data_IF_114079880173
#
_entry.id   IF_114079880173
#
_cell.length_a   1.000
_cell.length_b   1.000
_cell.length_c   1.000
_cell.angle_alpha   90.00
_cell.angle_beta   90.00
_cell.angle_gamma   90.00
#
_symmetry.space_group_name_H-M   'P 1'
#
loop_
_entity.id
_entity.type
_entity.pdbx_description
1 polymer ?
#
# COMPACT_ATOMS: atom_id res chain seq x y z
N UNK A 1 -16.52 10.24 -16.72
CA UNK A 1 -15.98 9.97 -15.15
C UNK A 1 -15.18 9.26 -15.46
N UNK A 2 -13.91 9.66 -15.82
CA UNK A 2 -12.58 8.85 -15.45
C UNK A 2 -12.32 8.33 -14.04
N UNK A 3 -12.94 7.02 -13.68
CA UNK A 3 -12.88 6.41 -12.15
C UNK A 3 -11.33 5.49 -12.17
N UNK A 4 -10.00 6.33 -12.09
CA UNK A 4 -8.89 6.15 -12.09
C UNK A 4 -8.95 5.82 -10.52
N UNK A 5 -8.18 4.71 -10.19
CA UNK A 5 -8.01 4.82 -8.55
C UNK A 5 -6.35 3.80 -8.52
N UNK A 6 -5.66 4.33 -7.52
CA UNK A 6 -4.12 3.08 -7.18
C UNK A 6 -4.50 3.00 -6.02
N UNK A 7 -4.28 1.40 -6.05
CA UNK A 7 -4.14 0.95 -4.71
C UNK A 7 -2.41 0.75 -4.42
N UNK A 8 -1.86 0.86 -3.42
CA UNK A 8 -0.94 0.47 -2.65
C UNK A 8 -0.71 -1.09 -2.33
N UNK A 9 0.54 -1.27 -2.73
CA UNK A 9 0.38 -3.13 -2.18
C UNK A 9 2.35 -3.25 -2.02
N UNK A 10 2.24 -4.38 -1.49
CA UNK A 10 3.82 -5.10 -0.99
C UNK A 10 3.88 -6.42 -1.29
N UNK A 11 4.98 -6.56 -1.96
CA UNK A 11 5.29 -8.43 -1.95
C UNK A 11 5.59 -8.69 -0.41
N UNK A 12 5.11 -10.08 0.18
CA UNK A 12 5.79 -10.54 1.09
C UNK A 12 5.59 -12.11 0.05
N UNK A 13 7.67 -12.26 0.46
CA UNK A 13 8.23 -12.97 -0.66
C UNK A 13 7.53 -13.21 -1.83
N UNK A 14 7.75 -13.97 -2.51
CA UNK A 14 7.67 -14.66 -3.85
C UNK A 14 6.72 -14.55 -4.42
N UNK A 15 5.69 -15.01 -3.40
CA UNK A 15 3.84 -15.07 -3.94
C UNK A 15 2.64 -14.81 -3.92
N UNK A 16 3.18 -14.01 -2.63
CA UNK A 16 1.42 -13.17 -1.81
C UNK A 16 2.23 -11.78 -2.37
N UNK A 17 1.28 -11.24 -2.47
CA UNK A 17 0.84 -9.54 -2.79
C UNK A 17 -0.65 -9.16 -1.34
N UNK A 18 0.08 -7.92 -0.68
CA UNK A 18 -0.80 -7.66 0.45
C UNK A 18 -0.90 -6.12 -0.08
N UNK A 19 -2.41 -6.26 -0.21
CA UNK A 19 -3.08 -4.72 -0.59
C UNK A 19 -3.07 -4.00 0.70
N UNK A 20 -2.18 -2.56 0.55
CA UNK A 20 -2.77 -2.22 1.85
C UNK A 20 -3.94 -0.75 1.61
N UNK A 21 -4.10 -0.29 1.12
CA UNK A 21 -5.48 0.54 0.67
C UNK A 21 -5.32 1.05 -0.62
N UNK A 22 -6.38 1.66 -0.95
CA UNK A 22 -6.51 2.75 -2.43
C UNK A 22 -7.20 3.74 -2.33
N UNK A 23 -6.93 4.89 -3.30
CA UNK A 23 -7.73 5.82 -3.68
C UNK A 23 -7.71 6.34 -4.72
N UNK A 24 -9.16 7.25 -4.78
CA UNK A 24 -9.12 7.53 -6.33
C UNK A 24 -8.31 8.68 -6.33
N UNK A 25 -8.06 8.36 -8.41
CA UNK A 25 -6.57 9.14 -8.38
C UNK A 25 -7.08 10.50 -8.82
N UNK A 26 -6.80 11.59 -7.86
CA UNK A 26 -7.50 13.05 -8.41
C UNK A 26 -6.67 13.76 -8.95
N UNK A 27 -5.00 13.21 -8.75
CA UNK A 27 -3.84 13.87 -8.83
C UNK A 27 -3.37 13.02 -9.91
N UNK A 28 -2.10 13.49 -11.11
CA UNK A 28 -1.25 12.64 -11.53
C UNK A 28 0.05 12.38 -10.62
N UNK A 29 0.35 12.89 -9.79
CA UNK A 29 1.44 12.86 -8.51
C UNK A 29 0.87 12.14 -7.49
N UNK A 30 1.36 10.82 -7.07
CA UNK A 30 0.68 10.31 -5.89
C UNK A 30 1.38 10.67 -4.52
N UNK A 31 0.40 11.34 -4.04
CA UNK A 31 0.55 12.35 -2.76
C UNK A 31 1.93 11.15 -1.60
N UNK A 32 2.66 12.43 -1.15
CA UNK A 32 3.82 12.05 -0.31
C UNK A 32 3.09 10.99 0.63
N UNK A 33 2.27 11.71 1.80
CA UNK A 33 1.57 11.18 2.36
C UNK A 33 1.05 9.56 2.45
N UNK A 34 0.38 9.11 1.23
CA UNK A 34 -0.15 7.74 0.81
C UNK A 34 0.93 6.90 1.20
N UNK A 35 2.18 7.38 0.10
CA UNK A 35 3.41 6.33 0.26
C UNK A 35 3.50 6.05 1.91
N UNK A 36 3.86 7.34 2.41
CA UNK A 36 4.45 7.11 3.97
C UNK A 36 3.66 6.27 5.10
N UNK A 37 2.06 5.90 4.37
CA UNK A 37 1.19 5.56 4.78
C UNK A 37 1.26 4.07 4.94
N UNK A 38 1.69 3.78 3.65
CA UNK A 38 1.74 2.63 3.27
C UNK A 38 3.14 1.72 3.51
N UNK A 39 4.30 2.23 3.50
CA UNK A 39 5.37 2.12 4.24
C UNK A 39 4.83 1.53 5.95
N UNK A 40 4.25 2.47 6.55
CA UNK A 40 4.21 2.68 7.70
C UNK A 40 3.31 0.88 8.15
N UNK A 41 2.24 0.91 6.82
CA UNK A 41 1.52 -0.34 7.40
C UNK A 41 2.13 -1.74 6.59
N UNK A 42 3.16 -2.12 5.82
CA UNK A 42 4.32 -2.52 5.83
C UNK A 42 5.13 -2.92 6.80
N UNK A 43 5.79 -2.04 7.72
CA UNK A 43 6.24 -2.10 8.79
C UNK A 43 5.76 -2.46 10.13
N UNK A 44 4.09 -2.43 10.08
CA UNK A 44 3.62 -2.97 10.97
C UNK A 44 2.79 -4.27 10.96
N UNK A 45 2.81 -4.75 9.53
CA UNK A 45 2.32 -6.22 9.18
C UNK A 45 3.29 -6.85 9.42
N UNK A 46 4.86 -6.65 8.77
CA UNK A 46 5.91 -7.51 9.33
C UNK A 46 6.26 -7.73 10.62
N UNK A 47 5.97 -6.52 11.18
CA UNK A 47 5.89 -6.76 12.87
C UNK A 47 4.99 -8.13 13.27
N UNK A 48 3.67 -7.78 13.50
CA UNK A 48 2.94 -8.73 13.49
C UNK A 48 3.08 -9.98 13.33
N UNK A 49 3.64 -10.38 11.99
CA UNK A 49 4.22 -11.63 11.26
C UNK A 49 5.38 -12.19 12.05
N UNK A 50 6.19 -11.50 12.21
CA UNK A 50 7.64 -12.15 12.92
C UNK A 50 7.49 -12.23 14.32
N UNK A 51 6.51 -12.29 14.91
CA UNK A 51 5.71 -12.84 16.43
C UNK A 51 5.71 -14.07 16.39
N UNK A 52 5.09 -14.72 15.48
CA UNK A 52 4.56 -15.91 15.21
C UNK A 52 6.10 -17.09 15.61
#
# INVERSE_FOLDING_TARGET
ASNAYRIFCFFEGNSVVILTHGFAKKTQKTPQQEIERAEVYRRDYLKRRLKK
#
